data_IF_353710745457
#
_entry.id   IF_353710745457
#
_cell.length_a   1.000
_cell.length_b   1.000
_cell.length_c   1.000
_cell.angle_alpha   90.00
_cell.angle_beta   90.00
_cell.angle_gamma   90.00
#
_symmetry.space_group_name_H-M   'P 1'
#
loop_
_entity.id
_entity.type
_entity.pdbx_description
1 polymer ?
#
# COMPACT_ATOMS: atom_id res chain seq x y z
N UNK A 1 57.57 48.77 -37.38
CA UNK A 1 55.68 48.65 -36.63
C UNK A 1 55.78 47.73 -35.46
N UNK A 2 55.56 48.31 -34.55
CA UNK A 2 55.28 47.46 -33.44
C UNK A 2 54.36 46.11 -33.80
N UNK A 3 54.14 44.93 -33.13
CA UNK A 3 53.35 44.23 -33.28
C UNK A 3 52.18 44.58 -32.70
N UNK A 4 50.57 43.48 -33.59
CA UNK A 4 49.52 43.84 -32.60
C UNK A 4 49.06 43.14 -31.08
N UNK A 5 48.77 43.88 -30.57
CA UNK A 5 48.41 43.32 -29.19
C UNK A 5 47.76 42.29 -29.01
N UNK A 6 48.44 40.99 -28.47
CA UNK A 6 47.78 39.64 -27.87
C UNK A 6 45.90 39.69 -28.16
N UNK A 7 45.07 39.37 -28.27
CA UNK A 7 43.88 39.15 -28.09
C UNK A 7 43.33 38.98 -26.20
N UNK A 8 42.81 39.49 -25.01
CA UNK A 8 42.67 39.10 -23.85
C UNK A 8 41.66 37.91 -24.22
N UNK A 9 42.48 36.68 -23.62
CA UNK A 9 41.35 36.06 -23.50
C UNK A 9 39.52 36.23 -22.65
N UNK A 10 38.70 35.78 -22.83
CA UNK A 10 37.21 36.16 -22.47
C UNK A 10 37.66 35.61 -20.87
N UNK A 11 36.90 36.57 -19.91
CA UNK A 11 36.55 35.92 -18.08
C UNK A 11 35.97 34.84 -18.31
N UNK A 12 36.52 33.95 -17.43
CA UNK A 12 35.93 32.43 -17.35
C UNK A 12 34.16 32.97 -16.85
N UNK A 13 33.39 32.09 -17.44
CA UNK A 13 32.11 31.77 -17.05
C UNK A 13 31.56 31.86 -15.99
N UNK A 14 30.84 32.10 -15.15
CA UNK A 14 30.41 31.13 -13.99
C UNK A 14 30.30 30.33 -13.70
N UNK A 15 30.23 29.90 -13.21
CA UNK A 15 29.54 28.36 -12.80
C UNK A 15 28.02 28.61 -11.98
N UNK A 16 27.08 27.38 -12.81
CA UNK A 16 25.52 27.80 -12.88
C UNK A 16 25.65 27.43 -11.15
N UNK A 17 24.31 28.60 -10.85
CA UNK A 17 23.89 28.26 -9.33
C UNK A 17 23.21 26.91 -8.82
N UNK A 18 24.03 25.97 -7.74
CA UNK A 18 23.77 24.76 -7.51
C UNK A 18 22.40 24.67 -7.28
N UNK A 19 21.72 23.60 -7.92
CA UNK A 19 20.21 23.71 -7.64
C UNK A 19 20.00 23.84 -6.38
N UNK A 20 18.95 24.45 -5.76
CA UNK A 20 18.24 24.77 -4.63
C UNK A 20 18.43 22.77 -4.12
N UNK A 21 18.25 22.95 -2.72
CA UNK A 21 18.52 21.61 -2.46
C UNK A 21 17.15 20.86 -1.98
N UNK A 22 16.98 19.90 -3.14
CA UNK A 22 15.30 19.25 -3.08
C UNK A 22 15.41 18.59 -2.17
N UNK A 23 13.95 19.28 -1.35
CA UNK A 23 13.36 19.20 0.27
C UNK A 23 13.94 17.56 0.67
N UNK A 24 14.20 17.15 1.71
CA UNK A 24 14.42 15.77 2.05
C UNK A 24 13.16 14.58 1.19
N UNK A 25 13.08 14.00 0.80
CA UNK A 25 12.08 13.52 0.72
C UNK A 25 11.48 12.60 2.06
N UNK A 26 9.98 13.01 2.48
CA UNK A 26 10.00 12.07 3.20
C UNK A 26 9.46 10.54 3.25
N UNK A 27 9.88 10.06 4.60
CA UNK A 27 9.66 8.57 4.82
C UNK A 27 8.54 7.62 4.57
N UNK A 28 7.36 8.96 4.75
CA UNK A 28 6.11 8.38 4.17
C UNK A 28 5.24 9.18 3.67
N UNK A 29 3.98 8.80 3.40
CA UNK A 29 2.98 9.65 3.05
C UNK A 29 1.91 11.05 4.11
N UNK A 30 2.12 9.55 5.56
CA UNK A 30 1.49 10.51 6.67
C UNK A 30 2.47 11.80 6.80
N UNK A 31 3.88 11.55 6.92
CA UNK A 31 5.02 12.70 6.93
C UNK A 31 4.35 13.55 6.15
N UNK A 32 4.25 13.63 4.55
CA UNK A 32 4.11 14.69 3.51
C UNK A 32 2.87 15.33 4.06
N UNK A 33 1.78 14.61 4.82
CA UNK A 33 0.63 15.41 5.05
C UNK A 33 0.84 16.09 6.99
N UNK A 34 1.53 15.72 7.11
CA UNK A 34 1.68 15.98 8.89
C UNK A 34 2.90 17.47 8.79
N UNK A 35 3.57 17.18 8.01
CA UNK A 35 4.51 18.11 8.03
C UNK A 35 4.41 19.74 6.40
N UNK A 36 3.70 18.75 5.68
CA UNK A 36 4.04 20.17 4.58
C UNK A 36 2.34 20.83 4.45
N UNK A 37 1.58 19.85 4.96
CA UNK A 37 0.24 19.82 5.13
C UNK A 37 0.10 19.74 3.81
N UNK A 38 0.21 17.98 3.23
CA UNK A 38 -0.50 18.06 1.87
C UNK A 38 -1.02 16.57 1.84
N UNK A 39 -2.19 16.40 2.04
CA UNK A 39 -3.31 15.52 2.86
C UNK A 39 -3.96 14.59 1.59
N UNK A 40 -3.70 15.32 0.42
CA UNK A 40 -4.57 15.48 -0.67
C UNK A 40 -3.89 14.09 -1.91
N UNK A 41 -4.97 13.39 -2.36
CA UNK A 41 -4.28 12.03 -3.09
C UNK A 41 -3.47 12.38 -3.94
N UNK A 42 -2.10 11.83 -4.24
CA UNK A 42 -1.41 12.56 -5.14
C UNK A 42 -0.03 12.22 -5.68
N UNK A 43 0.83 11.69 -6.54
CA UNK A 43 2.00 11.28 -6.63
C UNK A 43 3.07 11.65 -5.87
N UNK A 44 3.89 11.25 -5.54
CA UNK A 44 4.46 11.80 -4.55
C UNK A 44 6.17 10.97 -4.81
N UNK A 45 7.16 11.48 -4.10
CA UNK A 45 8.72 11.08 -3.94
C UNK A 45 8.82 10.27 -2.32
N UNK A 46 8.78 9.49 -1.59
CA UNK A 46 9.40 8.74 -0.62
C UNK A 46 10.45 8.07 -0.62
N UNK A 47 11.11 8.23 1.05
CA UNK A 47 12.14 7.05 1.07
C UNK A 47 11.98 6.32 1.61
N UNK A 48 11.79 5.06 0.89
CA UNK A 48 11.07 3.57 1.49
C UNK A 48 12.60 2.91 1.06
N UNK A 49 13.42 2.38 2.74
CA UNK A 49 14.18 1.47 3.51
C UNK A 49 15.64 2.64 2.36
N UNK A 50 15.18 4.05 2.69
CA UNK A 50 16.09 4.82 2.41
C UNK A 50 16.73 5.16 0.76
N UNK A 51 15.91 4.95 -0.25
CA UNK A 51 15.61 4.95 -1.26
C UNK A 51 14.59 5.57 -1.98
N UNK A 52 14.99 6.52 -2.23
CA UNK A 52 13.83 7.41 -2.93
C UNK A 52 12.99 6.96 -3.68
N UNK A 53 11.51 6.53 -3.94
CA UNK A 53 10.68 5.80 -4.96
C UNK A 53 9.48 7.33 -5.25
N UNK A 54 8.83 7.12 -6.65
CA UNK A 54 7.91 7.92 -6.84
C UNK A 54 6.75 6.35 -6.57
N UNK A 55 5.72 7.15 -5.35
CA UNK A 55 4.56 6.31 -4.75
C UNK A 55 3.46 7.49 -5.33
N UNK A 56 2.42 6.60 -5.26
CA UNK A 56 0.37 7.15 -5.04
C UNK A 56 0.57 7.43 -3.87
N UNK A 57 0.50 8.16 -3.25
CA UNK A 57 -0.03 8.65 -1.86
C UNK A 57 -1.68 8.72 -1.94
N UNK A 58 -2.42 8.27 -1.27
CA UNK A 58 -3.68 8.21 -0.86
C UNK A 58 -4.20 8.24 0.46
N UNK A 59 -4.71 9.04 0.78
CA UNK A 59 -5.43 9.65 2.15
C UNK A 59 -6.53 8.83 2.88
N UNK A 60 -6.39 8.86 4.16
CA UNK A 60 -7.93 8.48 4.91
C UNK A 60 -7.67 9.46 6.10
N UNK A 61 -8.14 10.70 5.99
CA UNK A 61 -7.86 11.87 7.22
C UNK A 61 -6.73 12.24 6.47
N UNK A 62 -5.84 12.36 7.92
CA UNK A 62 -4.38 12.33 7.89
C UNK A 62 -3.20 11.16 7.88
N UNK A 63 -4.08 9.72 7.53
CA UNK A 63 -2.90 8.66 7.26
C UNK A 63 -2.84 8.36 5.70
N UNK A 64 -1.72 9.07 5.59
CA UNK A 64 -1.68 8.23 4.10
C UNK A 64 -0.39 7.37 3.77
N UNK A 65 -1.64 6.44 2.41
CA UNK A 65 -0.57 5.33 2.40
C UNK A 65 -0.36 5.53 1.13
N UNK A 66 1.28 4.44 0.42
CA UNK A 66 1.71 4.56 -0.57
C UNK A 66 1.59 3.03 -1.29
N UNK A 67 1.47 3.83 -2.41
CA UNK A 67 1.09 2.55 -3.82
C UNK A 67 1.80 2.53 -4.89
N UNK A 68 2.24 1.75 -5.60
CA UNK A 68 3.19 1.43 -6.73
C UNK A 68 2.89 0.10 -7.26
N UNK A 69 2.14 0.31 -8.74
CA UNK A 69 2.24 -0.25 -9.70
C UNK A 69 3.22 -1.65 -9.87
N UNK A 70 2.80 -2.68 -9.92
CA UNK A 70 3.81 -3.52 -10.89
C UNK A 70 3.13 -4.20 -12.20
N UNK A 71 3.47 -3.81 -13.00
CA UNK A 71 3.06 -4.83 -14.88
C UNK A 71 4.06 -5.97 -14.93
N UNK A 72 3.55 -6.99 -15.34
CA UNK A 72 4.09 -8.31 -16.13
C UNK A 72 5.52 -8.51 -15.27
N UNK A 73 5.02 -8.68 -13.35
CA UNK A 73 5.81 -8.72 -12.67
C UNK A 73 6.20 -10.21 -12.25
N UNK A 74 6.60 -10.96 -11.62
CA UNK A 74 6.54 -12.35 -11.12
C UNK A 74 5.57 -12.76 -10.66
N UNK A 75 4.84 -13.69 -11.14
CA UNK A 75 3.70 -14.44 -11.01
C UNK A 75 3.56 -14.91 -9.64
N UNK A 76 2.64 -14.57 -9.08
CA UNK A 76 1.99 -14.71 -7.52
C UNK A 76 0.66 -15.41 -7.21
N UNK A 77 0.38 -16.39 -7.06
CA UNK A 77 -0.84 -17.14 -6.32
C UNK A 77 -1.14 -17.71 -5.21
N UNK A 78 -0.13 -17.46 -4.12
CA UNK A 78 0.06 -17.22 -2.27
C UNK A 78 0.63 -16.01 -2.11
N UNK A 79 0.97 -16.17 -0.57
CA UNK A 79 1.07 -15.06 0.55
C UNK A 79 2.64 -15.43 0.40
N UNK A 80 3.32 -16.82 0.73
CA UNK A 80 4.26 -17.29 0.71
C UNK A 80 5.07 -17.16 -0.82
N UNK A 81 4.47 -17.12 -1.91
CA UNK A 81 5.25 -17.06 -3.22
C UNK A 81 5.70 -15.58 -3.39
N UNK A 82 7.12 -16.13 -4.14
CA UNK A 82 7.76 -14.78 -5.07
C UNK A 82 6.54 -13.57 -5.23
N UNK A 83 7.11 -12.58 -5.24
CA UNK A 83 6.19 -11.13 -6.27
C UNK A 83 6.95 -9.84 -6.57
N UNK A 84 7.08 -9.21 -7.40
CA UNK A 84 8.14 -8.27 -7.97
C UNK A 84 8.07 -6.95 -6.93
N UNK A 85 7.30 -6.78 -5.66
CA UNK A 85 6.92 -5.59 -4.50
C UNK A 85 8.77 -5.51 -4.86
N UNK A 86 9.00 -4.20 -4.77
CA UNK A 86 10.30 -3.52 -4.64
C UNK A 86 10.52 -3.50 -2.77
N UNK A 87 12.02 -3.45 -2.84
CA UNK A 87 12.07 -3.93 -1.20
C UNK A 87 11.53 -3.24 0.33
N UNK A 88 11.05 -3.53 1.09
CA UNK A 88 10.39 -2.80 1.94
C UNK A 88 9.05 -2.89 1.75
N UNK A 89 7.94 -2.68 1.00
CA UNK A 89 7.06 -3.43 0.32
C UNK A 89 6.24 -4.66 0.14
N UNK A 90 5.09 -4.85 0.22
CA UNK A 90 4.95 -6.26 -0.50
C UNK A 90 3.30 -5.75 -1.11
N UNK A 91 2.47 -6.64 -1.55
CA UNK A 91 1.14 -6.97 -1.74
C UNK A 91 0.18 -5.41 -0.93
N UNK A 92 -0.35 -4.44 -1.57
CA UNK A 92 -1.16 -3.74 -1.19
C UNK A 92 -2.58 -4.53 -0.17
N UNK A 93 -2.45 -3.63 0.93
CA UNK A 93 -3.88 -4.36 1.97
C UNK A 93 -4.71 -3.15 2.07
N UNK A 94 -5.89 -3.10 1.65
CA UNK A 94 -6.85 -2.21 1.19
C UNK A 94 -7.49 -2.40 3.25
N UNK A 95 -7.20 -1.09 3.55
CA UNK A 95 -7.61 -0.41 5.35
C UNK A 95 -9.42 -0.05 5.24
N UNK A 96 -9.70 0.74 4.23
CA UNK A 96 -10.67 1.54 4.13
C UNK A 96 -11.62 1.11 3.14
N UNK A 97 -13.17 1.52 2.72
CA UNK A 97 -13.56 1.54 1.99
C UNK A 97 -13.55 2.89 1.05
N UNK A 98 -12.89 3.78 2.04
CA UNK A 98 -12.40 5.30 0.98
C UNK A 98 -11.35 4.46 0.13
N UNK A 99 -10.01 3.95 0.96
CA UNK A 99 -9.07 3.97 0.48
C UNK A 99 -8.95 2.88 -0.80
N UNK A 100 -9.70 1.87 -0.92
CA UNK A 100 -9.96 0.62 -2.04
C UNK A 100 -10.67 1.55 -3.06
N UNK A 101 -11.71 2.33 -2.90
CA UNK A 101 -11.91 3.58 -3.70
C UNK A 101 -10.98 4.18 -5.05
N UNK A 102 -9.43 4.81 -4.11
CA UNK A 102 -8.80 5.90 -4.26
C UNK A 102 -8.00 5.16 -4.96
N UNK A 103 -7.74 3.78 -4.22
CA UNK A 103 -6.82 3.05 -5.04
C UNK A 103 -6.93 2.01 -6.85
N UNK A 104 -8.35 1.69 -6.83
CA UNK A 104 -9.02 1.37 -7.69
C UNK A 104 -9.04 2.68 -9.05
N UNK A 105 -9.51 3.93 -8.41
CA UNK A 105 -9.21 4.94 -8.96
C UNK A 105 -8.02 5.43 -9.59
N UNK A 106 -7.18 4.39 -8.96
CA UNK A 106 -6.01 5.04 -9.67
C UNK A 106 -5.31 3.72 -10.67
N UNK A 107 -5.24 2.76 -10.33
CA UNK A 107 -4.76 1.87 -10.61
C UNK A 107 -5.46 0.69 -11.48
N UNK A 108 -6.71 0.82 -11.54
CA UNK A 108 -7.73 0.03 -12.37
C UNK A 108 -7.80 -1.34 -11.77
N UNK A 109 -8.18 -2.51 -12.43
CA UNK A 109 -8.05 -3.67 -12.08
C UNK A 109 -7.13 -4.49 -11.50
N UNK A 110 -6.04 -3.65 -12.05
CA UNK A 110 -4.38 -3.92 -11.31
C UNK A 110 -4.80 -4.60 -9.07
N UNK A 111 -5.50 -2.71 -8.87
CA UNK A 111 -5.95 -2.81 -7.25
C UNK A 111 -7.22 -3.81 -6.85
N UNK A 112 -8.20 -3.96 -7.23
CA UNK A 112 -9.19 -5.07 -6.63
C UNK A 112 -9.16 -6.58 -7.18
N UNK A 113 -8.03 -6.63 -8.44
CA UNK A 113 -7.91 -8.16 -9.00
C UNK A 113 -7.07 -8.97 -7.83
N UNK A 114 -6.53 -8.11 -7.29
CA UNK A 114 -5.40 -8.94 -5.95
C UNK A 114 -4.78 -7.64 -4.98
N UNK A 115 -5.29 -8.52 -3.77
CA UNK A 115 -5.02 -7.70 -2.66
C UNK A 115 -4.26 -8.70 -1.77
N UNK A 116 -3.65 -8.31 -0.55
CA UNK A 116 -2.49 -9.26 0.48
C UNK A 116 -3.41 -9.35 1.40
N UNK A 117 -4.74 -9.88 1.26
CA UNK A 117 -5.45 -11.07 2.20
C UNK A 117 -5.19 -12.49 1.75
N UNK A 118 -5.21 -13.25 2.88
CA UNK A 118 -4.96 -14.80 2.96
C UNK A 118 -5.85 -15.31 3.72
N UNK A 119 -6.59 -16.54 4.04
CA UNK A 119 -6.74 -17.16 5.27
C UNK A 119 -5.36 -17.97 5.78
N UNK A 120 -5.65 -18.27 7.07
CA UNK A 120 -4.70 -18.43 7.90
C UNK A 120 -4.65 -20.17 8.28
N UNK A 121 -6.34 -20.57 8.32
CA UNK A 121 -6.59 -21.95 8.56
C UNK A 121 -6.20 -23.01 7.21
N UNK A 122 -6.20 -24.04 7.18
CA UNK A 122 -7.00 -25.37 5.82
C UNK A 122 -8.05 -25.34 5.60
N UNK A 123 -8.18 -24.15 4.33
CA UNK A 123 -9.55 -24.62 3.89
C UNK A 123 -9.89 -25.79 3.45
N UNK A 124 -11.24 -26.17 3.63
CA UNK A 124 -11.70 -27.81 3.63
C UNK A 124 -11.54 -27.95 1.90
N UNK A 125 -10.42 -29.13 2.06
CA UNK A 125 -10.66 -29.87 0.66
C UNK A 125 -12.19 -30.16 -0.04
N UNK A 126 -12.34 -29.58 -1.11
CA UNK A 126 -13.66 -29.83 -2.08
C UNK A 126 -13.57 -31.55 -1.84
N UNK A 127 -14.30 -32.57 -1.09
CA UNK A 127 -15.99 -32.07 -0.59
C UNK A 127 -16.13 -31.88 0.77
N UNK A 128 -15.29 -32.35 1.45
CA UNK A 128 -15.11 -31.79 3.29
C UNK A 128 -15.47 -30.38 3.77
N UNK A 129 -15.29 -29.80 2.67
CA UNK A 129 -15.62 -28.02 3.41
C UNK A 129 -16.71 -27.76 3.77
N UNK A 130 -18.06 -28.70 3.07
CA UNK A 130 -19.35 -27.86 2.81
C UNK A 130 -20.32 -28.08 3.63
N UNK A 131 -19.50 -28.80 5.23
CA UNK A 131 -20.29 -28.71 6.15
C UNK A 131 -19.43 -28.38 7.02
N UNK A 132 -18.30 -27.68 7.38
CA UNK A 132 -17.78 -27.03 8.27
C UNK A 132 -18.14 -25.62 8.40
N UNK A 133 -19.03 -25.26 9.14
CA UNK A 133 -19.60 -23.67 8.55
C UNK A 133 -18.19 -22.45 9.66
N UNK A 134 -17.37 -23.13 9.85
CA UNK A 134 -16.19 -21.82 10.07
C UNK A 134 -14.84 -21.80 9.47
N UNK A 135 -14.61 -23.65 8.02
CA UNK A 135 -13.54 -23.29 7.55
C UNK A 135 -13.23 -22.32 6.87
N UNK A 136 -13.83 -21.18 6.81
CA UNK A 136 -13.43 -19.81 6.37
C UNK A 136 -14.12 -18.65 7.07
N UNK A 137 -13.64 -18.92 8.54
CA UNK A 137 -14.09 -17.72 9.22
C UNK A 137 -15.66 -17.10 9.62
N UNK A 138 -16.38 -16.61 8.63
CA UNK A 138 -17.58 -16.84 8.68
C UNK A 138 -18.38 -16.84 7.07
N UNK A 139 -17.42 -17.24 6.31
CA UNK A 139 -17.95 -17.66 4.84
C UNK A 139 -18.47 -16.60 4.50
N UNK A 140 -19.69 -17.18 3.55
CA UNK A 140 -20.84 -15.99 3.13
C UNK A 140 -21.52 -15.57 3.65
N UNK A 141 -21.89 -15.37 4.81
CA UNK A 141 -22.68 -15.23 6.07
C UNK A 141 -21.94 -13.79 6.77
N UNK A 142 -20.51 -13.47 6.63
CA UNK A 142 -20.11 -12.11 7.37
C UNK A 142 -19.14 -11.30 6.38
N UNK A 143 -19.69 -9.95 6.81
CA UNK A 143 -18.66 -9.20 5.76
C UNK A 143 -17.11 -9.45 5.82
N UNK A 144 -16.88 -9.57 4.58
CA UNK A 144 -15.10 -9.72 4.41
C UNK A 144 -14.35 -8.68 4.68
N UNK A 145 -14.57 -8.13 6.03
CA UNK A 145 -13.35 -7.15 6.87
C UNK A 145 -12.86 -7.43 8.27
N UNK A 146 -12.06 -6.94 8.92
CA UNK A 146 -11.31 -7.30 9.99
C UNK A 146 -12.65 -6.63 11.47
N UNK A 147 -13.60 -5.91 10.85
CA UNK A 147 -14.22 -5.45 11.97
C UNK A 147 -15.07 -6.99 12.27
N UNK A 148 -15.49 -8.28 11.58
CA UNK A 148 -16.12 -9.65 11.92
C UNK A 148 -15.38 -10.33 12.38
N UNK A 149 -15.55 -10.07 13.92
CA UNK A 149 -14.86 -11.34 14.28
C UNK A 149 -14.27 -12.98 13.96
N UNK A 150 -15.55 -13.12 13.36
CA UNK A 150 -15.23 -14.57 12.68
C UNK A 150 -14.11 -14.51 11.65
N UNK A 151 -14.17 -13.31 10.49
CA UNK A 151 -13.23 -12.96 9.19
C UNK A 151 -11.88 -12.98 9.91
N UNK A 152 -11.53 -12.21 11.07
CA UNK A 152 -10.56 -11.48 11.68
C UNK A 152 -9.57 -12.69 12.14
N UNK A 153 -10.75 -13.68 12.74
CA UNK A 153 -10.01 -15.00 13.53
C UNK A 153 -9.29 -15.80 12.26
N UNK A 154 -9.77 -16.14 11.30
CA UNK A 154 -9.47 -17.12 9.58
C UNK A 154 -8.63 -16.10 8.74
N UNK A 155 -8.93 -14.56 8.39
CA UNK A 155 -8.24 -14.11 7.67
C UNK A 155 -7.45 -13.19 8.05
N UNK A 156 -5.87 -13.00 7.37
CA UNK A 156 -5.26 -11.94 7.75
C UNK A 156 -4.55 -11.28 6.60
N UNK A 157 -3.90 -10.11 6.84
CA UNK A 157 -3.52 -9.43 5.68
C UNK A 157 -1.68 -9.23 5.76
N UNK A 158 -0.60 -9.34 4.48
CA UNK A 158 0.75 -9.21 4.83
C UNK A 158 1.32 -8.43 5.13
N UNK A 159 0.26 -7.02 6.14
CA UNK A 159 0.78 -6.24 6.60
C UNK A 159 2.22 -6.15 7.72
N UNK A 160 2.31 -7.48 8.52
CA UNK A 160 3.16 -7.93 9.32
C UNK A 160 4.24 -8.14 8.35
N UNK A 161 4.53 -8.22 7.09
CA UNK A 161 5.73 -8.62 6.15
C UNK A 161 6.33 -7.34 5.84
N UNK A 162 6.02 -6.02 6.02
CA UNK A 162 6.72 -4.89 5.83
C UNK A 162 5.97 -4.09 7.00
N UNK A 163 6.31 -4.92 8.60
CA UNK A 163 5.98 -3.89 9.92
C UNK A 163 4.85 -3.24 9.88
N UNK A 164 3.92 -3.24 9.33
CA UNK A 164 2.70 -2.27 8.99
C UNK A 164 1.71 -3.68 9.98
N UNK A 165 0.79 -2.97 10.83
CA UNK A 165 -0.52 -4.06 11.18
C UNK A 165 -1.27 -5.02 10.70
N UNK A 166 -1.30 -6.01 10.79
CA UNK A 166 -2.45 -7.30 9.99
C UNK A 166 -3.59 -6.32 9.91
N UNK A 167 -4.35 -5.61 10.92
CA UNK A 167 -5.58 -4.88 10.68
C UNK A 167 -5.06 -3.38 11.17
N UNK A 168 -6.59 -2.56 10.19
CA UNK A 168 -7.52 -2.78 9.91
C UNK A 168 -7.24 -3.20 8.23
N UNK A 169 -8.40 -4.39 8.12
CA UNK A 169 -8.00 -5.15 6.67
C UNK A 169 -9.73 -4.66 6.15
N UNK A 170 -10.02 -4.42 5.00
CA UNK A 170 -11.09 -4.38 3.93
C UNK A 170 -11.43 -4.87 2.52
N UNK A 171 -12.25 -6.06 2.56
CA UNK A 171 -12.46 -6.12 1.18
C UNK A 171 -14.11 -5.77 0.83
N UNK A 172 -14.98 -6.42 2.15
CA UNK A 172 -16.24 -5.58 1.58
C UNK A 172 -16.72 -5.32 2.95
N UNK A 173 -17.75 -4.42 2.98
CA UNK A 173 -18.33 -4.37 4.02
C UNK A 173 -19.83 -5.10 4.47
N UNK A 174 -20.36 -5.73 3.27
CA UNK A 174 -21.58 -6.57 3.45
C UNK A 174 -21.29 -8.31 3.30
N UNK A 175 -22.23 -8.69 3.63
CA UNK A 175 -21.87 -10.33 3.47
C UNK A 175 -22.44 -10.58 1.54
N UNK A 176 -20.89 -11.54 1.04
CA UNK A 176 -21.11 -11.69 -0.02
C UNK A 176 -21.66 -13.45 -0.24
N UNK A 177 -21.48 -13.96 -1.18
CA UNK A 177 -21.58 -15.32 -1.80
C UNK A 177 -20.22 -16.18 -1.67
N UNK A 178 -19.37 -15.28 -1.68
CA UNK A 178 -17.87 -16.01 -1.32
C UNK A 178 -17.81 -15.17 0.24
N UNK A 179 -16.34 -15.86 0.92
CA UNK A 179 -16.25 -17.35 0.43
C UNK A 179 -16.67 -18.29 1.05
N UNK A 180 -17.15 -18.95 -0.02
CA UNK A 180 -17.83 -20.15 0.26
C UNK A 180 -17.23 -21.46 0.39
N UNK A 181 -15.68 -21.72 0.66
CA UNK A 181 -15.23 -22.73 1.22
C UNK A 181 -14.35 -23.75 0.42
N UNK A 182 -14.15 -23.09 -0.64
CA UNK A 182 -13.03 -23.62 -1.84
C UNK A 182 -12.03 -23.40 -1.92
N UNK A 183 -11.40 -22.45 -0.86
CA UNK A 183 -10.52 -22.02 -0.15
C UNK A 183 -8.73 -23.25 0.19
N UNK A 184 -8.01 -22.53 -0.23
CA UNK A 184 -6.56 -23.10 0.31
C UNK A 184 -5.80 -22.24 0.88
N UNK A 185 -5.01 -22.79 2.46
CA UNK A 185 -4.35 -22.03 2.72
C UNK A 185 -3.09 -21.09 2.03
N UNK A 186 -2.96 -19.67 2.83
CA UNK A 186 -2.23 -18.82 1.97
C UNK A 186 -2.67 -18.16 0.59
N UNK A 187 -3.74 -19.05 0.09
CA UNK A 187 -3.81 -18.62 -1.03
C UNK A 187 -4.75 -16.99 -1.17
N UNK A 188 -4.26 -16.49 -2.87
CA UNK A 188 -5.08 -15.10 -2.67
C UNK A 188 -6.16 -15.12 -3.12
N UNK A 189 -7.01 -14.29 -2.32
CA UNK A 189 -8.51 -14.09 -3.10
C UNK A 189 -8.61 -13.44 -4.38
N UNK A 190 -9.26 -13.68 -5.64
CA UNK A 190 -9.12 -13.19 -6.36
C UNK A 190 -10.43 -11.92 -6.93
N UNK A 191 -9.74 -10.88 -6.98
CA UNK A 191 -10.95 -9.78 -7.18
C UNK A 191 -11.33 -9.69 -8.46
N UNK A 192 -12.61 -9.30 -8.97
CA UNK A 192 -13.34 -9.27 -10.51
C UNK A 192 -13.69 -8.22 -10.63
N UNK A 193 -14.01 -7.93 -9.79
CA UNK A 193 -15.07 -6.71 -10.16
C UNK A 193 -15.35 -5.40 -8.82
N UNK A 194 -15.31 -4.26 -8.48
CA UNK A 194 -15.91 -3.85 -7.40
C UNK A 194 -17.68 -3.42 -7.23
N UNK A 195 -18.17 -3.34 -6.29
CA UNK A 195 -19.43 -2.34 -6.57
C UNK A 195 -19.70 -1.99 -5.27
N UNK A 196 -20.76 -0.93 -4.78
CA UNK A 196 -20.79 -0.70 -3.27
C UNK A 196 -20.78 -1.10 -2.02
N UNK A 197 -20.74 -2.31 -2.31
CA UNK A 197 -20.10 -2.92 -0.76
C UNK A 197 -18.85 -3.02 -1.02
N UNK A 198 -17.89 -3.23 -1.92
CA UNK A 198 -16.40 -3.44 -2.16
C UNK A 198 -16.28 -4.32 -2.71
N UNK A 199 -14.64 -5.03 -3.34
CA UNK A 199 -14.62 -6.27 -3.84
C UNK A 199 -15.79 -7.47 -3.92
N UNK A 200 -15.38 -7.85 -5.36
CA UNK A 200 -16.31 -9.26 -5.71
C UNK A 200 -15.19 -10.28 -6.03
N UNK A 201 -15.23 -11.24 -5.41
CA UNK A 201 -13.62 -12.17 -5.65
C UNK A 201 -14.54 -13.28 -5.47
N UNK A 202 -13.55 -13.82 -5.43
CA UNK A 202 -13.32 -15.58 -4.96
C UNK A 202 -12.02 -16.19 -4.70
N UNK A 203 -12.16 -17.56 -3.79
CA UNK A 203 -11.48 -18.50 -3.32
C UNK A 203 -10.62 -19.68 -3.71
N UNK A 204 -10.69 -19.65 -4.82
CA UNK A 204 -10.85 -20.92 -5.64
C UNK A 204 -9.44 -21.30 -5.46
N UNK A 205 -9.09 -22.19 -4.36
CA UNK A 205 -7.72 -23.15 -4.65
C UNK A 205 -6.66 -22.73 -5.04
N UNK A 206 -5.68 -21.96 -4.99
CA UNK A 206 -4.79 -20.92 -5.76
C UNK A 206 -5.09 -21.35 -7.12
N UNK A 207 -5.86 -21.20 -7.53
CA UNK A 207 -5.84 -21.25 -9.03
C UNK A 207 -5.58 -20.08 -9.67
N UNK A 208 -5.85 -18.84 -8.73
CA UNK A 208 -5.42 -17.56 -9.67
C UNK A 208 -4.42 -16.97 -9.45
N UNK A 209 -3.64 -16.54 -10.56
CA UNK A 209 -2.45 -15.98 -10.96
C UNK A 209 -2.23 -14.89 -11.09
N UNK A 210 -1.41 -13.52 -10.84
CA UNK A 210 -1.51 -12.59 -10.69
C UNK A 210 0.12 -11.72 -10.95
N UNK A 211 0.00 -11.15 -12.47
CA UNK A 211 1.58 -10.63 -12.82
C UNK A 211 1.75 -9.57 -12.70
N UNK A 212 0.19 -8.09 -12.52
CA UNK A 212 0.07 -6.90 -12.50
C UNK A 212 -0.85 -6.86 -10.98
N UNK A 213 -0.47 -6.22 -10.31
CA UNK A 213 -0.61 -5.67 -8.91
C UNK A 213 0.09 -4.56 -7.79
N UNK A 214 -0.81 -3.80 -7.09
CA UNK A 214 -0.24 -2.71 -6.61
C UNK A 214 0.18 -3.20 -5.30
N UNK A 215 1.29 -2.51 -4.95
CA UNK A 215 2.53 -2.91 -3.91
C UNK A 215 2.65 -1.50 -2.77
N UNK A 216 2.42 -1.72 -1.38
CA UNK A 216 2.45 -0.81 -0.27
C UNK A 216 3.27 -1.09 0.61
N UNK A 217 4.31 -0.45 1.37
CA UNK A 217 4.76 -0.61 2.99
C UNK A 217 4.01 -0.50 3.55
N UNK A 218 2.29 -0.80 2.98
CA UNK A 218 1.27 -1.09 4.09
C UNK A 218 1.13 -0.35 5.59
N UNK A 219 1.84 0.26 5.81
CA UNK A 219 1.96 1.47 7.09
C UNK A 219 0.10 2.06 7.02
N UNK A 220 0.11 1.49 8.64
CA UNK A 220 -1.00 1.92 8.77
C UNK A 220 -0.92 2.95 10.39
N UNK A 221 -0.08 3.76 10.25
CA UNK A 221 0.12 4.30 11.57
C UNK A 221 -1.04 5.11 12.23
N UNK A 222 -0.84 4.91 13.83
CA UNK A 222 -1.92 5.39 14.33
C UNK A 222 -1.90 6.72 14.47
N UNK A 223 -2.39 7.53 14.33
CA UNK A 223 -2.66 9.03 14.04
C UNK A 223 -1.57 9.82 14.29
N UNK A 224 -1.33 11.08 13.35
CA UNK A 224 0.02 11.22 13.00
C UNK A 224 0.86 11.39 14.45
N UNK A 225 2.49 11.39 14.36
CA UNK A 225 2.99 12.20 15.57
C UNK A 225 2.93 13.52 15.92
N UNK A 226 3.15 13.48 17.20
CA UNK A 226 2.63 15.15 17.71
C UNK A 226 3.56 15.51 17.20
N UNK A 227 3.09 17.48 16.51
CA UNK A 227 4.42 17.97 16.04
C UNK A 227 5.35 18.20 17.20
N UNK A 228 6.59 18.20 16.51
CA UNK A 228 7.54 18.54 17.74
C UNK A 228 7.34 19.90 18.53
N UNK A 229 7.52 19.72 19.82
CA UNK A 229 7.87 21.17 21.05
C UNK A 229 8.39 21.77 20.55
N UNK A 230 7.24 23.35 20.96
CA UNK A 230 8.61 24.21 20.35
C UNK A 230 9.59 24.27 21.13
N UNK A 231 10.56 24.97 20.60
CA UNK A 231 11.69 25.11 21.69
C UNK A 231 11.79 26.00 22.74
N UNK A 232 12.25 25.78 23.54
CA UNK A 232 11.65 26.40 24.97
C UNK A 232 12.14 28.09 24.62
N UNK A 233 11.22 29.38 25.24
CA UNK A 233 10.86 30.67 24.87
C UNK A 233 13.08 30.81 25.47
N UNK A 234 13.74 31.77 24.32
CA UNK A 234 14.75 31.96 24.70
C UNK A 234 14.97 32.73 25.81
N UNK A 235 15.60 32.54 26.89
CA UNK A 235 15.69 33.43 28.02
C UNK A 235 16.21 34.44 27.78
N UNK A 236 15.95 35.30 27.93
CA UNK A 236 16.50 36.97 27.46
C UNK A 236 17.00 37.03 28.67
N UNK A 237 17.96 37.10 28.95
CA UNK A 237 18.90 37.15 30.33
C UNK A 237 19.67 38.87 30.23
N UNK A 238 18.34 39.52 31.33
CA UNK A 238 18.84 40.87 31.25
C UNK A 238 20.06 41.68 31.53
#
# INVERSE_FOLDING_TARGET
SPPPPSPQAPPPLLPPPSPPPYPPHYSTCSEWCASAGQCSNSTRLIKIRGVSREVFCAFDGSRGVDFQLVTAGRITHRFDAPNSCPEGTDIWVPRTHALLDAVVDRFGSAAYALVGIHGTGSGGTFPSSYNDPDACGGCNREPMNSDSAAQAAFWTSVGPRTGAPAEPWFLRSESFGEPNGDYAKGCWLAGSARDEGGIIFNDLLCNYEFSDYVCSTNRWDSSPPSPPSPPPPSSMTP
#
